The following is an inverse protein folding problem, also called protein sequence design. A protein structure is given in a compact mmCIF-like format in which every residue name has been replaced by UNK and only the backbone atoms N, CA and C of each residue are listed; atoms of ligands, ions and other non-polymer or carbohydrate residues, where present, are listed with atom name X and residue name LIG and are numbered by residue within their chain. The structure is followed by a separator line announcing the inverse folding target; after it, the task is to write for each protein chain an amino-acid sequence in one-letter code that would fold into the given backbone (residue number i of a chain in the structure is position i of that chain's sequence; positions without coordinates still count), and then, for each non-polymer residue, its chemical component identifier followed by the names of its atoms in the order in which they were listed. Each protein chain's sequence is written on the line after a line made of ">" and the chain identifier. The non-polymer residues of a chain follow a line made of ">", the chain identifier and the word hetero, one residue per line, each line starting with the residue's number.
data_IF_625828195593
#
_entry.id   IF_625828195593
#
_cell.length_a   1.000
_cell.length_b   1.000
_cell.length_c   1.000
_cell.angle_alpha   90.00
_cell.angle_beta   90.00
_cell.angle_gamma   90.00
#
_symmetry.space_group_name_H-M   'P 1'
#
loop_
_entity.id
_entity.type
_entity.pdbx_description
1 polymer ?
#
# COMPACT_ATOMS: atom_id res chain seq x y z
N UNK A 1 -16.35 5.54 20.49
CA UNK A 1 -15.12 4.98 20.11
C UNK A 1 -14.36 5.97 20.63
N UNK A 2 -13.18 5.11 20.54
CA UNK A 2 -12.21 5.56 21.41
C UNK A 2 -11.30 6.58 20.47
N UNK A 3 -11.46 8.19 20.82
CA UNK A 3 -11.02 8.96 19.21
C UNK A 3 -8.97 8.73 19.73
N UNK A 4 -8.96 8.05 18.43
CA UNK A 4 -7.21 7.85 18.30
C UNK A 4 -6.40 9.89 17.97
N UNK A 5 -5.73 9.59 19.05
CA UNK A 5 -4.98 11.19 18.91
C UNK A 5 -3.57 11.50 18.70
N UNK A 6 -3.05 11.73 18.09
CA UNK A 6 -1.97 11.92 17.85
C UNK A 6 -1.57 13.53 17.39
N UNK A 7 0.02 14.01 17.18
CA UNK A 7 0.42 15.27 17.23
C UNK A 7 0.69 15.24 15.17
N UNK A 8 1.17 13.98 15.50
CA UNK A 8 1.79 13.78 13.81
C UNK A 8 0.83 14.34 12.70
N UNK A 9 0.96 15.36 11.91
CA UNK A 9 0.43 15.99 11.00
C UNK A 9 0.45 14.07 9.64
N UNK A 10 -0.37 14.75 8.72
CA UNK A 10 -0.57 13.54 7.92
C UNK A 10 -0.85 14.72 6.79
N UNK A 11 -0.93 13.60 5.55
CA UNK A 11 -1.55 14.12 4.07
C UNK A 11 -2.37 13.06 4.00
N UNK A 12 -3.30 13.80 3.20
CA UNK A 12 -4.70 12.85 3.21
C UNK A 12 -4.62 12.98 1.66
N UNK A 13 -5.23 11.76 0.65
CA UNK A 13 -5.44 11.72 -0.48
C UNK A 13 -4.19 10.33 -0.90
N UNK A 14 -4.44 9.53 -1.68
CA UNK A 14 -3.90 8.75 -2.52
C UNK A 14 -3.20 9.61 -3.52
N UNK A 15 -3.73 10.32 -4.19
CA UNK A 15 -3.56 10.81 -5.09
C UNK A 15 -2.32 11.89 -5.03
N UNK A 16 -2.84 12.71 -3.92
CA UNK A 16 -1.65 14.15 -3.47
C UNK A 16 -0.31 13.09 -2.85
N UNK A 17 -0.30 12.18 -2.37
CA UNK A 17 0.66 11.27 -2.10
C UNK A 17 1.17 10.76 -3.48
N UNK A 18 0.79 10.22 -4.30
CA UNK A 18 1.46 9.93 -5.28
C UNK A 18 1.72 11.15 -6.16
N UNK A 19 1.29 12.08 -6.29
CA UNK A 19 2.29 13.22 -6.79
C UNK A 19 3.52 13.72 -6.33
N UNK A 20 3.36 13.83 -5.14
CA UNK A 20 4.81 14.14 -4.47
C UNK A 20 5.40 13.19 -4.67
N UNK A 21 5.54 11.84 -4.43
CA UNK A 21 6.81 10.89 -4.77
C UNK A 21 6.79 11.10 -6.01
N UNK A 22 5.99 11.23 -6.92
CA UNK A 22 6.54 11.20 -8.76
C UNK A 22 7.60 12.24 -9.03
N UNK A 23 7.40 13.30 -8.45
CA UNK A 23 8.46 14.30 -8.33
C UNK A 23 9.99 14.15 -7.94
N UNK A 24 10.20 12.79 -7.11
CA UNK A 24 11.67 12.19 -6.87
C UNK A 24 11.55 11.25 -7.95
N UNK A 25 13.23 11.29 -8.23
CA UNK A 25 13.78 10.70 -9.18
C UNK A 25 13.85 9.37 -8.72
N UNK A 26 14.85 9.06 -7.81
CA UNK A 26 14.65 7.41 -7.04
C UNK A 26 13.11 7.10 -6.80
N UNK A 27 11.86 7.66 -6.72
CA UNK A 27 10.70 6.86 -5.90
C UNK A 27 10.10 6.58 -6.71
N UNK A 28 10.33 7.47 -8.41
CA UNK A 28 9.19 7.49 -9.52
C UNK A 28 8.92 5.95 -10.00
N UNK A 29 10.37 5.55 -10.54
CA UNK A 29 10.28 4.15 -10.56
C UNK A 29 9.43 3.37 -10.20
N UNK A 30 8.93 3.30 -8.90
CA UNK A 30 8.40 2.23 -7.80
C UNK A 30 6.86 2.63 -7.83
N UNK A 31 6.40 3.49 -8.37
CA UNK A 31 4.75 3.56 -8.57
C UNK A 31 4.46 3.10 -9.76
N UNK A 32 3.25 2.55 -9.49
CA UNK A 32 2.31 2.26 -9.80
C UNK A 32 1.62 3.32 -10.57
N UNK A 33 1.69 3.21 -12.42
CA UNK A 33 1.04 4.22 -12.58
C UNK A 33 -0.67 4.74 -12.41
N UNK A 34 -0.62 5.77 -11.98
CA UNK A 34 -1.68 6.43 -11.04
C UNK A 34 -2.72 7.59 -12.03
N UNK A 35 -3.89 7.55 -11.91
CA UNK A 35 -4.73 8.81 -12.30
C UNK A 35 -5.83 8.98 -11.70
N UNK A 36 -6.35 10.42 -11.54
CA UNK A 36 -8.50 10.65 -11.27
C UNK A 36 -8.68 9.09 -11.91
N UNK A 37 -9.83 9.13 -11.51
CA UNK A 37 -10.78 7.96 -11.99
C UNK A 37 -11.44 8.75 -12.76
N UNK A 38 -11.61 8.81 -14.25
CA UNK A 38 -12.64 9.59 -14.91
C UNK A 38 -12.96 8.63 -16.18
N UNK A 39 -13.80 8.91 -16.89
CA UNK A 39 -14.74 7.89 -18.31
C UNK A 39 -12.92 7.92 -19.14
N UNK A 40 -12.51 8.94 -19.48
CA UNK A 40 -10.92 8.63 -20.74
C UNK A 40 -10.35 8.30 -20.12
N UNK A 41 -9.73 8.81 -18.12
CA UNK A 41 -8.69 7.88 -17.96
C UNK A 41 -8.54 6.43 -17.58
N UNK A 42 -10.01 5.81 -17.53
CA UNK A 42 -10.64 4.45 -17.31
C UNK A 42 -9.99 3.98 -18.15
N UNK A 43 -10.43 4.41 -20.14
CA UNK A 43 -10.13 3.91 -21.16
C UNK A 43 -8.91 4.13 -21.52
N UNK A 44 -8.40 5.27 -21.16
CA UNK A 44 -6.58 5.39 -21.43
C UNK A 44 -5.85 4.37 -20.38
N UNK A 45 -5.84 4.30 -19.66
CA UNK A 45 -5.70 3.37 -18.77
C UNK A 45 -5.52 1.53 -19.30
N UNK A 46 -7.16 1.16 -19.50
CA UNK A 46 -7.09 0.09 -19.78
C UNK A 46 -6.99 -0.52 -21.22
N UNK A 47 -5.92 0.56 -22.19
CA UNK A 47 -5.61 0.21 -23.72
C UNK A 47 -3.93 -0.25 -22.85
N UNK A 48 -3.93 0.65 -21.61
CA UNK A 48 -2.21 0.64 -21.39
C UNK A 48 -2.06 -0.65 -20.70
N UNK A 49 -2.85 -0.90 -19.95
CA UNK A 49 -2.57 -2.25 -18.93
C UNK A 49 -4.00 -3.50 -18.59
N UNK A 50 -3.50 -4.83 -18.95
CA UNK A 50 -4.71 -5.49 -18.84
C UNK A 50 -5.38 -5.60 -17.37
N UNK A 51 -4.55 -5.42 -16.24
CA UNK A 51 -5.20 -4.83 -15.23
C UNK A 51 -5.25 -3.44 -14.06
N UNK A 52 -6.35 -3.16 -14.20
CA UNK A 52 -6.48 -2.22 -12.84
C UNK A 52 -7.21 -2.24 -11.91
N UNK A 53 -6.86 -1.22 -10.53
CA UNK A 53 -7.42 -0.62 -9.45
C UNK A 53 -8.14 -0.12 -9.73
N UNK A 54 -9.71 0.73 -9.42
CA UNK A 54 -9.88 1.74 -8.99
C UNK A 54 -10.43 1.18 -7.71
N UNK A 55 -10.04 2.34 -6.83
CA UNK A 55 -10.12 2.92 -5.51
C UNK A 55 -10.78 4.15 -4.62
N UNK A 56 -10.69 4.16 -3.60
CA UNK A 56 -11.27 5.66 -3.36
C UNK A 56 -9.95 6.45 -2.86
N UNK A 57 -9.87 8.02 -3.18
CA UNK A 57 -9.11 8.55 -3.35
C UNK A 57 -8.53 8.64 -1.73
N UNK A 58 -9.54 8.70 -0.90
CA UNK A 58 -9.81 8.73 0.59
C UNK A 58 -10.32 7.42 1.08
N UNK A 59 -9.69 7.12 2.49
CA UNK A 59 -10.12 5.69 2.90
C UNK A 59 -9.00 4.53 3.27
N UNK A 60 -9.60 3.54 4.04
CA UNK A 60 -8.55 2.74 4.60
C UNK A 60 -9.71 1.24 4.22
N UNK A 61 -8.32 0.37 5.19
CA UNK A 61 -8.95 -1.42 4.89
C UNK A 61 -9.30 -1.59 3.58
N UNK A 62 -8.72 -1.23 2.55
CA UNK A 62 -9.35 -2.22 1.14
C UNK A 62 -10.87 -1.39 0.88
N UNK A 63 -11.86 -1.10 1.57
CA UNK A 63 -12.77 -0.83 1.40
C UNK A 63 -13.13 0.01 0.11
N UNK A 64 -14.07 -0.36 -0.87
CA UNK A 64 -14.30 0.14 -2.15
C UNK A 64 -13.67 0.41 -3.26
N UNK A 65 -12.56 -0.62 -2.92
CA UNK A 65 -11.67 -1.24 -3.93
C UNK A 65 -12.57 -2.18 -4.60
N UNK A 66 -12.27 -1.52 -6.60
CA UNK A 66 -12.57 -2.72 -7.50
C UNK A 66 -11.34 -2.91 -8.00
N UNK A 67 -11.17 -4.67 -8.74
CA UNK A 67 -10.20 -4.81 -9.22
C UNK A 67 -10.84 -5.19 -11.12
N UNK A 68 -10.41 -4.50 -11.95
CA UNK A 68 -10.84 -4.71 -13.41
C UNK A 68 -9.14 -5.47 -13.94
N UNK A 69 -9.47 -6.31 -15.02
CA UNK A 69 -9.43 -6.92 -15.66
C UNK A 69 -10.15 -7.00 -16.95
N UNK A 70 -9.32 -6.90 -18.02
CA UNK A 70 -9.83 -6.93 -19.34
C UNK A 70 -9.01 -8.05 -19.89
N UNK A 71 -10.37 -8.99 -20.83
CA UNK A 71 -10.79 -10.18 -21.31
C UNK A 71 -10.77 -9.94 -22.73
N UNK A 72 -10.29 -9.72 -23.79
CA UNK A 72 -10.36 -9.57 -25.52
C UNK A 72 -11.54 -8.23 -24.98
N UNK A 73 -12.45 -8.59 -25.87
CA UNK A 73 -13.59 -7.23 -25.50
C UNK A 73 -14.30 -7.19 -24.45
N UNK A 74 -13.86 -8.44 -23.41
CA UNK A 74 -14.95 -8.04 -22.13
C UNK A 74 -13.84 -7.18 -20.88
N UNK A 75 -14.95 -6.60 -19.88
CA UNK A 75 -13.99 -6.21 -18.79
C UNK A 75 -14.50 -6.96 -17.54
N UNK A 76 -13.44 -8.30 -16.79
CA UNK A 76 -13.89 -8.50 -15.71
C UNK A 76 -13.83 -7.73 -14.24
N UNK A 77 -15.05 -6.80 -13.84
CA UNK A 77 -14.99 -6.20 -12.61
C UNK A 77 -14.96 -7.21 -11.36
N UNK A 78 -14.00 -7.68 -10.72
CA UNK A 78 -14.20 -7.64 -9.24
C UNK A 78 -14.42 -6.81 -7.91
N UNK A 79 -15.43 -6.67 -7.32
CA UNK A 79 -15.60 -5.98 -6.03
C UNK A 79 -15.82 -6.69 -5.22
N UNK A 80 -15.30 -6.87 -4.06
CA UNK A 80 -16.25 -7.60 -2.30
C UNK A 80 -15.79 -8.73 -2.35
N UNK A 81 -17.16 -9.87 -2.90
CA UNK A 81 -16.89 -10.98 -3.15
C UNK A 81 -17.93 -11.08 -4.01
N UNK A 82 -17.59 -10.14 -5.53
CA UNK A 82 -19.17 -9.98 -6.75
C UNK A 82 -18.23 -10.20 -8.09
N UNK A 83 -18.73 -10.90 -8.63
CA UNK A 83 -17.71 -10.32 -10.11
C UNK A 83 -19.09 -9.75 -11.02
N UNK A 84 -18.49 -9.10 -11.94
CA UNK A 84 -19.46 -8.34 -13.01
C UNK A 84 -19.00 -8.65 -14.27
N UNK A 85 -19.21 -8.42 -15.46
CA UNK A 85 -18.63 -8.86 -16.82
C UNK A 85 -19.38 -7.45 -17.30
N UNK A 86 -18.51 -6.66 -18.33
CA UNK A 86 -19.27 -5.29 -19.07
C UNK A 86 -18.37 -5.43 -20.50
N UNK A 87 -19.27 -5.26 -21.05
CA UNK A 87 -18.48 -5.66 -22.63
C UNK A 87 -18.20 -3.96 -23.11
N UNK A 88 -18.32 -2.92 -22.82
CA UNK A 88 -18.25 -1.59 -23.07
C UNK A 88 -17.51 -0.65 -21.49
N UNK A 89 -16.57 0.13 -22.01
CA UNK A 89 -15.87 0.85 -20.77
C UNK A 89 -17.14 1.43 -20.26
N UNK A 90 -18.18 2.30 -21.03
CA UNK A 90 -19.06 3.55 -20.11
C UNK A 90 -19.66 2.85 -19.28
N UNK A 91 -20.47 1.78 -19.52
CA UNK A 91 -21.16 0.93 -18.41
C UNK A 91 -20.63 0.40 -16.98
N UNK A 92 -18.98 0.19 -17.31
CA UNK A 92 -18.15 -0.20 -16.51
C UNK A 92 -18.01 1.33 -15.76
N UNK A 93 -17.64 2.11 -16.35
CA UNK A 93 -17.59 3.50 -15.48
C UNK A 93 -19.06 3.91 -14.90
N UNK A 94 -19.89 3.65 -15.74
CA UNK A 94 -21.32 4.21 -14.85
C UNK A 94 -21.46 3.44 -13.55
N UNK A 95 -21.27 2.24 -13.52
CA UNK A 95 -21.76 1.20 -12.44
C UNK A 95 -20.30 1.58 -11.45
N UNK A 96 -19.32 1.54 -11.57
CA UNK A 96 -18.77 2.01 -10.34
C UNK A 96 -18.77 3.60 -10.10
N UNK A 97 -18.76 4.54 -10.99
CA UNK A 97 -18.87 6.03 -10.52
C UNK A 97 -20.22 6.09 -9.62
N UNK A 98 -21.72 5.49 -9.57
CA UNK A 98 -22.51 5.50 -8.99
C UNK A 98 -22.75 4.93 -7.77
N UNK A 99 -21.59 4.35 -7.17
CA UNK A 99 -21.58 3.70 -6.32
C UNK A 99 -20.62 3.96 -5.32
N UNK A 100 -19.64 4.77 -5.56
CA UNK A 100 -18.44 5.42 -5.16
C UNK A 100 -19.39 6.68 -4.85
N UNK A 101 -19.18 7.14 -3.44
CA UNK A 101 -19.57 8.86 -2.85
C UNK A 101 -17.94 9.45 -2.60
N UNK A 102 -17.26 8.80 -3.23
CA UNK A 102 -15.55 9.60 -2.92
C UNK A 102 -15.01 9.64 -4.16
N UNK A 103 -14.06 10.39 -4.11
CA UNK A 103 -13.25 10.75 -5.39
C UNK A 103 -12.09 9.25 -5.35
N UNK A 104 -12.30 8.84 -6.46
CA UNK A 104 -11.27 7.72 -6.69
C UNK A 104 -10.58 7.99 -8.37
N UNK A 105 -9.58 7.04 -7.88
CA UNK A 105 -8.33 7.03 -8.74
C UNK A 105 -8.58 5.42 -9.19
N UNK A 106 -7.40 5.68 -10.27
CA UNK A 106 -7.01 4.19 -11.46
C UNK A 106 -5.91 4.35 -11.59
N UNK A 107 -5.49 2.72 -11.08
CA UNK A 107 -3.90 2.25 -10.67
C UNK A 107 -3.72 1.51 -11.31
N UNK A 108 -2.68 1.06 -12.26
CA UNK A 108 -2.06 -0.47 -12.72
C UNK A 108 -1.85 -1.34 -11.90
N UNK A 109 -2.75 -2.42 -12.40
CA UNK A 109 -2.21 -3.72 -11.47
C UNK A 109 -1.10 -4.10 -11.58
N UNK A 110 -0.52 -4.88 -10.16
CA UNK A 110 0.80 -5.24 -10.40
C UNK A 110 1.15 -6.62 -10.28
N UNK A 111 1.33 -7.62 -11.04
CA UNK A 111 1.80 -9.30 -10.94
C UNK A 111 2.29 -9.43 -10.04
N UNK A 112 1.82 -9.47 -8.51
CA UNK A 112 2.60 -10.02 -7.40
C UNK A 112 3.47 -11.14 -6.90
N UNK A 113 4.29 -10.85 -6.82
CA UNK A 113 5.42 -12.00 -5.99
C UNK A 113 4.25 -12.89 -5.39
N UNK A 114 4.20 -14.40 -4.76
CA UNK A 114 3.21 -15.08 -4.01
C UNK A 114 3.96 -15.38 -2.97
N UNK A 115 3.63 -16.16 -2.32
CA UNK A 115 3.95 -16.87 -0.93
C UNK A 115 3.39 -17.96 -0.48
N UNK A 116 3.39 -19.26 -1.24
CA UNK A 116 2.32 -20.17 -0.76
C UNK A 116 1.30 -19.98 -1.76
N UNK A 117 1.54 -19.33 -3.08
CA UNK A 117 0.32 -19.29 -4.10
C UNK A 117 -0.48 -17.85 -3.31
N UNK A 118 -0.40 -17.30 -2.28
CA UNK A 118 -1.00 -15.99 -2.36
C UNK A 118 0.17 -14.89 -2.44
N UNK A 119 -0.32 -13.16 -2.24
CA UNK A 119 0.27 -12.36 -2.98
C UNK A 119 -0.05 -11.88 -1.19
N UNK A 120 1.36 -11.36 -1.10
CA UNK A 120 1.74 -10.69 0.32
C UNK A 120 3.01 -9.65 0.06
N UNK A 121 2.67 -8.07 0.99
CA UNK A 121 3.25 -6.95 0.91
C UNK A 121 3.92 -7.09 2.45
N UNK A 122 5.24 -6.37 2.31
CA UNK A 122 5.52 -5.46 2.99
C UNK A 122 5.56 -4.71 3.67
N UNK A 123 5.01 -4.56 4.66
CA UNK A 123 4.38 -3.17 5.76
C UNK A 123 6.16 -2.86 6.23
N UNK A 124 6.42 -1.52 5.63
CA UNK A 124 7.73 -0.52 6.42
C UNK A 124 7.29 0.00 7.44
N UNK A 125 7.29 0.43 8.53
CA UNK A 125 7.01 1.86 9.53
C UNK A 125 8.53 2.71 10.16
N UNK A 126 7.97 3.59 9.64
CA UNK A 126 8.93 4.66 9.34
C UNK A 126 8.23 5.61 10.66
N UNK A 127 9.15 6.07 11.58
CA UNK A 127 8.88 6.94 13.06
C UNK A 127 10.12 7.68 12.70
N UNK A 128 9.52 9.08 13.40
CA UNK A 128 10.65 9.88 13.74
C UNK A 128 10.15 10.26 15.78
N UNK A 129 11.28 10.91 16.45
CA UNK A 129 10.74 11.61 17.43
C UNK A 129 10.65 13.20 17.10
N UNK A 130 9.68 13.89 17.87
CA UNK A 130 9.77 15.36 17.58
C UNK A 130 11.42 15.63 17.68
N UNK A 131 11.76 16.53 16.48
CA UNK A 131 13.18 16.73 16.08
C UNK A 131 14.15 15.88 15.76
N UNK A 132 13.71 14.83 16.00
CA UNK A 132 14.34 13.64 15.25
C UNK A 132 14.71 13.73 14.16
N UNK A 133 16.03 12.29 13.46
CA UNK A 133 15.58 11.81 12.26
C UNK A 133 14.14 10.70 12.17
N UNK A 134 13.96 10.55 10.50
CA UNK A 134 13.56 9.43 10.62
C UNK A 134 14.18 7.76 10.70
N UNK A 135 13.55 6.74 11.33
CA UNK A 135 14.11 5.31 11.13
C UNK A 135 12.91 4.66 11.00
N UNK A 136 13.52 3.55 10.44
CA UNK A 136 12.55 2.38 10.40
C UNK A 136 12.37 1.56 11.78
N UNK A 137 11.54 1.90 12.11
CA UNK A 137 10.96 1.14 13.68
C UNK A 137 10.69 -0.29 13.19
N UNK A 138 10.47 -0.54 12.25
CA UNK A 138 9.89 -2.03 12.00
C UNK A 138 9.36 -2.49 10.74
N UNK A 139 9.11 -3.88 10.47
CA UNK A 139 8.52 -4.04 9.41
C UNK A 139 7.78 -5.47 9.83
N UNK A 140 6.89 -6.31 8.53
CA UNK A 140 6.18 -6.82 8.80
C UNK A 140 5.80 -7.40 7.55
N UNK A 141 5.66 -8.99 7.02
CA UNK A 141 4.85 -9.06 5.78
C UNK A 141 3.45 -9.76 6.32
N UNK A 142 2.70 -8.99 5.14
CA UNK A 142 0.78 -9.08 5.25
C UNK A 142 0.80 -9.98 4.11
N UNK A 143 0.60 -11.62 4.29
CA UNK A 143 0.24 -12.57 3.28
C UNK A 143 -1.61 -12.13 3.75
N UNK A 144 -1.91 -12.11 2.09
CA UNK A 144 -3.44 -12.22 1.93
C UNK A 144 -4.17 -13.47 2.10
N UNK A 145 -5.40 -13.46 1.82
CA UNK A 145 -5.97 -14.96 1.76
C UNK A 145 -6.23 -15.21 0.26
N UNK A 146 -6.69 -16.53 0.08
CA UNK A 146 -7.52 -17.06 -1.27
C UNK A 146 -8.23 -16.05 -1.91
N UNK A 147 -8.32 -15.94 -2.57
CA UNK A 147 -9.61 -15.32 -3.67
C UNK A 147 -9.59 -14.29 -3.02
N UNK A 148 -9.14 -13.03 -2.32
CA UNK A 148 -9.11 -11.98 -2.39
C UNK A 148 -8.61 -10.78 -3.04
N UNK A 149 -9.22 -10.04 -3.59
CA UNK A 149 -8.50 -8.73 -4.20
C UNK A 149 -7.75 -7.97 -3.89
N UNK A 150 -7.29 -7.71 -2.60
CA UNK A 150 -6.31 -7.23 -1.80
C UNK A 150 -5.82 -7.83 -0.61
N UNK A 151 -4.51 -7.87 -0.19
CA UNK A 151 -3.71 -8.28 0.78
C UNK A 151 -3.88 -7.87 2.64
N UNK A 152 -4.85 -6.89 2.38
CA UNK A 152 -5.39 -6.33 3.70
C UNK A 152 -5.55 -7.19 4.74
N UNK A 153 -4.92 -6.75 6.47
CA UNK A 153 -5.08 -7.88 7.18
C UNK A 153 -6.91 -7.88 7.67
N UNK A 154 -7.18 -6.11 7.30
CA UNK A 154 -8.74 -6.39 8.03
C UNK A 154 -9.71 -6.97 6.96
N UNK A 155 -9.10 -7.60 5.82
CA UNK A 155 -9.73 -9.07 4.84
C UNK A 155 -9.40 -9.99 5.15
N UNK A 156 -8.72 -10.41 6.84
CA UNK A 156 -7.97 -11.84 6.48
C UNK A 156 -6.54 -12.50 6.40
N UNK A 157 -5.85 -11.50 6.39
CA UNK A 157 -4.51 -11.50 5.78
C UNK A 157 -3.64 -11.90 7.21
N UNK A 158 -2.88 -12.51 6.99
CA UNK A 158 -1.99 -13.06 8.34
C UNK A 158 -0.65 -12.60 8.24
N UNK A 159 0.08 -11.89 9.35
CA UNK A 159 1.29 -11.23 9.50
C UNK A 159 2.29 -12.39 9.76
N UNK A 160 3.51 -11.81 9.07
CA UNK A 160 4.85 -13.07 9.24
C UNK A 160 5.69 -11.75 9.60
N UNK A 161 6.86 -12.75 10.08
CA UNK A 161 8.17 -11.90 9.71
C UNK A 161 8.81 -12.01 8.66
N UNK A 162 9.16 -10.51 7.93
CA UNK A 162 9.82 -10.47 6.71
C UNK A 162 10.60 -11.45 6.80
N UNK A 163 11.88 -11.94 7.32
CA UNK A 163 12.93 -13.05 7.34
C UNK A 163 12.27 -14.33 7.36
N UNK A 164 11.58 -14.37 8.05
CA UNK A 164 10.61 -15.92 8.13
C UNK A 164 10.34 -16.42 6.56
N UNK A 165 9.65 -15.15 6.52
CA UNK A 165 8.98 -15.20 5.34
C UNK A 165 9.76 -15.67 4.17
N UNK A 166 11.10 -14.63 3.90
CA UNK A 166 11.69 -14.79 2.68
C UNK A 166 12.97 -16.14 2.72
N UNK A 167 12.84 -16.77 4.15
CA UNK A 167 13.58 -17.91 4.41
C UNK A 167 12.96 -18.91 4.11
N UNK A 168 11.59 -19.20 3.85
CA UNK A 168 10.45 -19.67 4.21
C UNK A 168 9.96 -19.82 2.10
N UNK A 169 10.59 -18.70 2.10
CA UNK A 169 10.81 -18.47 -0.15
C UNK A 169 11.47 -19.95 -0.28
N UNK A 170 12.59 -19.58 0.20
CA UNK A 170 13.69 -20.17 -0.45
C UNK A 170 14.99 -19.33 -0.81
N UNK A 171 14.60 -17.62 -0.59
CA UNK A 171 15.63 -17.05 -0.96
C UNK A 171 16.96 -17.79 -0.60
N UNK A 172 17.86 -16.96 -0.74
CA UNK A 172 19.34 -17.02 -0.58
C UNK A 172 19.57 -15.67 0.53
N UNK A 173 20.31 -15.94 1.57
CA UNK A 173 20.83 -14.73 2.46
C UNK A 173 21.10 -13.34 1.87
N UNK A 174 21.79 -13.36 0.53
CA UNK A 174 22.08 -12.23 0.37
C UNK A 174 21.43 -11.56 -0.36
N UNK A 175 20.24 -12.17 -1.07
CA UNK A 175 19.29 -11.69 -1.76
C UNK A 175 18.03 -11.26 -0.74
N UNK A 176 17.93 -11.74 0.61
CA UNK A 176 17.13 -11.47 1.75
C UNK A 176 17.76 -10.20 2.31
N UNK A 177 19.00 -9.97 2.27
CA UNK A 177 19.51 -8.84 2.82
C UNK A 177 19.39 -7.26 1.56
N UNK A 178 19.42 -7.89 0.15
CA UNK A 178 19.98 -7.13 -1.00
C UNK A 178 18.24 -6.46 -1.03
N UNK A 179 17.05 -7.36 -0.53
CA UNK A 179 15.78 -6.85 -0.80
C UNK A 179 15.29 -5.94 0.71
N UNK A 180 16.03 -6.35 1.70
CA UNK A 180 15.72 -5.06 3.39
C UNK A 180 16.38 -4.08 3.00
N UNK A 181 17.58 -3.84 2.48
CA UNK A 181 18.46 -2.79 2.12
C UNK A 181 17.72 -1.85 1.47
N UNK A 182 17.38 -2.18 0.26
CA UNK A 182 16.51 -1.54 -0.41
C UNK A 182 15.11 -0.83 -0.61
N UNK A 183 14.21 -1.59 0.41
CA UNK A 183 13.18 -1.47 0.98
C UNK A 183 13.59 -0.28 2.11
N UNK A 184 14.41 -0.59 2.76
CA UNK A 184 14.65 0.54 3.95
C UNK A 184 15.78 1.81 3.58
N UNK A 185 15.60 1.81 2.64
CA UNK A 185 16.48 2.89 1.60
C UNK A 185 15.64 3.72 1.03
N UNK A 186 14.97 3.30 0.35
CA UNK A 186 13.70 3.77 -0.18
C UNK A 186 12.38 3.89 0.73
N UNK A 187 12.19 3.61 2.05
CA UNK A 187 11.58 4.01 3.00
C UNK A 187 11.77 5.07 3.38
N UNK A 188 13.61 5.72 3.88
CA UNK A 188 13.97 6.68 4.33
C UNK A 188 13.00 7.68 3.39
N UNK A 189 13.77 7.24 2.18
CA UNK A 189 13.85 8.66 1.19
C UNK A 189 11.77 9.27 0.93
N UNK A 190 11.13 8.01 1.06
CA UNK A 190 9.43 8.31 0.86
C UNK A 190 9.33 9.01 1.94
N UNK A 191 9.77 9.09 3.13
CA UNK A 191 9.40 9.81 4.42
C UNK A 191 10.21 11.16 4.42
N UNK A 192 11.37 11.06 4.35
CA UNK A 192 11.94 12.88 3.59
C UNK A 192 11.06 13.08 2.83
N UNK A 193 11.27 12.86 1.38
CA UNK A 193 9.93 13.52 0.45
C UNK A 193 8.82 14.24 1.23
N UNK A 194 7.98 13.41 1.63
CA UNK A 194 6.80 13.62 2.24
C UNK A 194 6.90 15.05 3.61
N UNK A 195 7.57 14.31 4.28
CA UNK A 195 7.99 15.16 4.80
C UNK A 195 8.42 16.85 4.95
N UNK A 196 8.97 16.67 3.98
CA UNK A 196 9.64 18.33 3.13
C UNK A 196 8.41 18.68 2.52
N UNK A 197 7.25 18.12 2.14
CA UNK A 197 6.01 18.72 1.65
C UNK A 197 4.76 18.67 2.77
N UNK A 198 5.34 18.13 3.88
CA UNK A 198 4.25 18.32 5.13
C UNK A 198 5.28 18.44 6.67
N UNK A 199 5.65 19.58 6.84
CA UNK A 199 6.09 19.55 8.21
C UNK A 199 5.63 19.09 9.21
N UNK A 200 5.77 18.36 10.64
CA UNK A 200 5.37 17.95 11.50
C UNK A 200 5.01 16.32 11.71
N UNK A 201 5.41 16.29 10.22
CA UNK A 201 4.42 14.46 10.51
C UNK A 201 5.71 13.69 10.94
N UNK A 202 5.08 12.21 11.97
CA UNK A 202 5.99 11.86 13.05
C UNK A 202 6.12 10.25 12.40
N UNK A 203 4.92 10.10 11.76
CA UNK A 203 5.03 8.14 11.54
C UNK A 203 4.45 8.20 9.75
N UNK A 204 4.98 7.22 9.15
CA UNK A 204 4.32 6.62 7.53
C UNK A 204 4.67 5.19 7.75
N UNK A 205 3.14 4.46 7.52
CA UNK A 205 3.68 3.00 7.08
C UNK A 205 3.34 3.14 5.22
N UNK A 206 4.36 2.17 4.81
CA UNK A 206 4.55 2.18 3.66
C UNK A 206 4.19 0.79 3.31
N UNK A 207 3.31 -0.06 2.08
CA UNK A 207 2.96 -0.94 1.85
C UNK A 207 3.91 -1.51 0.78
N UNK A 208 5.04 -2.35 0.74
CA UNK A 208 5.92 -2.39 -0.77
C UNK A 208 5.61 -3.98 -0.91
N UNK A 209 5.55 -3.74 -2.45
CA UNK A 209 5.07 -5.23 -3.03
C UNK A 209 6.14 -5.42 -4.24
N UNK A 210 6.60 -6.90 -4.10
CA UNK A 210 7.69 -7.51 -5.34
C UNK A 210 6.91 -7.94 -6.56
N UNK A 211 6.50 -7.53 -7.76
CA UNK A 211 6.30 -8.56 -8.46
C UNK A 211 7.12 -9.62 -9.00
N UNK A 212 6.29 -10.36 -10.05
CA UNK A 212 7.01 -11.67 -10.56
C UNK A 212 9.02 -11.35 -10.89
N UNK A 213 8.83 -9.93 -11.69
CA UNK A 213 10.27 -9.98 -12.19
C UNK A 213 11.27 -9.84 -10.52
N UNK A 214 10.95 -9.48 -9.66
CA UNK A 214 11.63 -8.90 -8.37
C UNK A 214 11.76 -7.58 -8.16
N UNK A 215 11.25 -6.73 -9.00
CA UNK A 215 10.86 -5.46 -9.26
C UNK A 215 10.02 -5.05 -8.04
N UNK A 216 10.50 -4.19 -7.14
CA UNK A 216 10.36 -3.61 -6.10
C UNK A 216 8.76 -2.37 -6.21
N UNK A 217 7.57 -2.48 -5.91
CA UNK A 217 6.73 -1.25 -5.94
C UNK A 217 6.11 -0.45 -4.63
N UNK A 218 5.68 0.84 -4.56
CA UNK A 218 4.75 1.19 -3.70
C UNK A 218 3.40 1.12 -3.89
N UNK A 219 2.79 0.21 -3.39
CA UNK A 219 1.34 -0.37 -3.20
C UNK A 219 0.73 0.90 -2.98
N UNK A 220 0.96 1.13 -1.25
CA UNK A 220 0.42 2.43 -0.89
C UNK A 220 1.72 3.10 0.47
N UNK A 221 1.01 4.72 0.74
CA UNK A 221 1.52 5.04 1.87
C UNK A 221 0.83 5.90 2.64
N UNK A 222 0.54 5.41 4.10
CA UNK A 222 -0.25 5.73 5.19
C UNK A 222 0.42 6.50 5.83
N UNK A 223 0.22 8.03 6.51
CA UNK A 223 0.66 9.15 6.89
C UNK A 223 -0.27 9.23 8.53
N UNK A 224 -1.58 8.49 7.89
CA UNK A 224 -2.71 8.87 8.84
C UNK A 224 -2.55 8.17 10.09
N UNK A 225 -2.84 6.73 9.98
CA UNK A 225 -2.75 5.93 11.41
C UNK A 225 -2.02 4.67 10.92
N UNK A 226 -1.03 3.94 10.53
CA UNK A 226 -0.47 2.93 10.38
C UNK A 226 -0.50 2.19 11.38
N UNK A 227 -0.99 0.90 11.28
CA UNK A 227 -1.55 -0.01 12.34
C UNK A 227 -0.32 -0.46 12.71
N UNK A 228 -0.06 -1.18 14.63
CA UNK A 228 1.28 -1.19 15.04
C UNK A 228 0.70 -2.72 15.27
N UNK A 229 -0.02 -2.99 16.09
CA UNK A 229 -0.62 -3.84 17.02
C UNK A 229 -0.47 -5.42 16.78
N UNK A 230 -0.70 -5.55 14.93
CA UNK A 230 -0.13 -6.85 14.44
C UNK A 230 1.06 -7.29 14.57
N UNK A 231 2.36 -6.30 15.27
CA UNK A 231 3.76 -7.11 15.08
C UNK A 231 3.83 -7.74 16.45
N UNK A 232 2.45 -7.36 17.72
CA UNK A 232 2.83 -8.10 18.90
C UNK A 232 2.96 -9.08 19.04
N UNK A 233 2.41 -10.29 18.01
CA UNK A 233 1.91 -11.20 17.89
C UNK A 233 3.65 -12.28 17.36
N UNK A 234 4.69 -11.19 16.66
CA UNK A 234 5.30 -11.93 15.98
C UNK A 234 6.87 -11.35 16.29
N UNK A 235 6.69 -10.68 16.67
CA UNK A 235 8.28 -9.23 17.36
C UNK A 235 7.65 -8.60 18.43
N UNK A 236 7.68 -9.21 19.88
CA UNK A 236 7.92 -7.96 20.84
C UNK A 236 8.83 -6.72 21.16
N UNK A 237 9.85 -7.37 20.57
CA UNK A 237 10.64 -6.31 20.94
C UNK A 237 10.67 -4.81 19.92
N UNK A 238 10.26 -5.01 18.52
CA UNK A 238 9.58 -4.56 17.36
C UNK A 238 8.67 -4.00 17.48
N UNK A 239 7.61 -4.40 18.11
CA UNK A 239 6.37 -3.90 18.93
C UNK A 239 6.69 -2.73 19.95
N UNK A 240 7.09 -3.35 20.94
CA UNK A 240 7.77 -1.94 22.14
C UNK A 240 8.73 -0.97 21.51
N UNK A 241 9.41 -1.11 20.51
CA UNK A 241 10.64 -0.50 19.81
C UNK A 241 9.26 0.60 18.93
N UNK A 242 8.54 0.43 18.25
CA UNK A 242 7.07 1.31 17.32
C UNK A 242 6.64 1.66 18.42
N UNK A 243 6.26 1.55 19.63
CA UNK A 243 5.58 1.96 20.79
C UNK A 243 6.27 3.53 21.15
N UNK A 244 7.51 3.01 21.72
CA UNK A 244 8.45 4.08 22.69
C UNK A 244 8.42 5.55 21.66
N UNK A 245 8.39 5.00 19.84
CA UNK A 245 8.50 6.56 19.08
C UNK A 245 7.19 6.93 19.16
N UNK A 246 6.06 5.57 19.30
CA UNK A 246 4.86 6.10 19.14
C UNK A 246 4.09 7.26 20.31
N UNK A 247 4.67 7.29 21.91
CA UNK A 247 4.59 7.91 23.26
C UNK A 247 4.98 8.97 22.59
N UNK A 248 6.49 8.93 22.01
CA UNK A 248 7.20 10.42 21.89
C UNK A 248 6.32 11.69 20.96
N UNK A 249 5.22 11.24 19.86
CA UNK A 249 4.47 12.48 19.45
C UNK A 249 3.00 12.10 19.90
N UNK A 250 2.65 12.02 20.69
CA UNK A 250 1.71 11.79 21.98
C UNK A 250 -0.10 10.34 21.28
N UNK A 251 0.41 9.36 20.53
CA UNK A 251 0.02 8.50 19.89
C UNK A 251 -0.60 7.60 21.41
N UNK A 252 -1.28 7.16 21.37
CA UNK A 252 -2.20 6.66 22.37
C UNK A 252 -3.18 5.26 21.63
N UNK A 253 -2.60 3.87 22.79
CA UNK A 253 -3.64 3.10 21.48
C UNK A 253 -4.66 3.26 21.97
#
# INVERSE_FOLDING_TARGET
>A
MKKFSSRSKRIRGKFKVYGYLMEQGMIRPHLPFTRPFTKDNLEQTLLRYTTVYIKPDFGKEGKGVYRVVKNGPEFILKYQSRTKVFTDSHSLYQFVNRRSSSRLIIQQGIELERFNNKPYDVRAMLQRKPKGEWVCTGWFARVGSPGKIVTNLAQGGKVYSVNKLFQSKGLPPHEQSRRFDYIQRLSLEVARCLSAKRSGMHQIGIDWVFDQTGKLWILEVNSTWPVIYPVKKIDQTMYRRMLFFARSYGRRE
#
